data_IF_281669292490
#
_entry.id   IF_281669292490
#
_cell.length_a   1.000
_cell.length_b   1.000
_cell.length_c   1.000
_cell.angle_alpha   90.00
_cell.angle_beta   90.00
_cell.angle_gamma   90.00
#
_symmetry.space_group_name_H-M   'P 1'
#
loop_
_entity.id
_entity.type
_entity.pdbx_description
1 polymer ?
#
# COMPACT_ATOMS: atom_id res chain seq x y z
N UNK A 1 -58.30 -17.42 6.18
CA UNK A 1 -57.26 -18.42 5.50
C UNK A 1 -56.23 -18.08 4.49
N UNK A 2 -56.11 -16.83 4.46
CA UNK A 2 -55.38 -16.02 3.05
C UNK A 2 -54.14 -15.22 3.86
N UNK A 3 -53.59 -15.67 4.68
CA UNK A 3 -52.58 -14.95 5.01
C UNK A 3 -51.22 -16.06 5.54
N UNK A 4 -51.46 -17.52 5.50
CA UNK A 4 -50.13 -17.98 5.30
C UNK A 4 -49.11 -18.66 3.75
N UNK A 5 -50.18 -18.40 2.74
CA UNK A 5 -49.06 -18.40 1.65
C UNK A 5 -48.19 -17.13 1.18
N UNK A 6 -48.59 -15.74 1.74
CA UNK A 6 -48.17 -14.20 0.91
C UNK A 6 -46.61 -14.64 2.42
N UNK A 7 -46.14 -15.08 3.12
CA UNK A 7 -45.03 -15.86 4.07
C UNK A 7 -44.12 -16.42 3.67
N UNK A 8 -44.70 -17.66 2.84
CA UNK A 8 -44.19 -18.75 2.40
C UNK A 8 -42.95 -18.06 0.89
N UNK A 9 -44.31 -17.53 0.45
CA UNK A 9 -43.47 -16.66 -0.96
C UNK A 9 -42.49 -15.99 -0.54
N UNK A 10 -42.58 -15.29 0.34
CA UNK A 10 -41.61 -13.82 1.38
C UNK A 10 -40.26 -15.02 1.54
N UNK A 11 -40.05 -15.74 2.52
CA UNK A 11 -38.95 -16.30 2.94
C UNK A 11 -38.64 -17.58 1.62
N UNK A 12 -39.13 -17.82 0.55
CA UNK A 12 -38.94 -18.25 -0.71
C UNK A 12 -37.95 -17.26 -1.48
N UNK A 13 -38.28 -16.01 -1.44
CA UNK A 13 -37.98 -14.99 -2.04
C UNK A 13 -36.15 -14.79 -1.25
N UNK A 14 -36.52 -14.34 0.12
CA UNK A 14 -35.49 -14.36 0.87
C UNK A 14 -34.04 -15.66 1.20
N UNK A 15 -34.51 -16.48 0.98
CA UNK A 15 -33.95 -17.46 0.88
C UNK A 15 -33.10 -17.77 -0.84
N UNK A 16 -34.15 -16.95 -1.63
CA UNK A 16 -33.40 -17.18 -3.05
C UNK A 16 -32.07 -16.28 -3.80
N UNK A 17 -32.47 -14.94 -2.88
CA UNK A 17 -31.93 -13.99 -2.75
C UNK A 17 -30.33 -13.94 -2.08
N UNK A 18 -30.13 -15.05 -0.65
CA UNK A 18 -29.43 -15.65 -0.18
C UNK A 18 -28.51 -16.86 -0.81
N UNK A 19 -28.49 -17.53 -1.90
CA UNK A 19 -28.36 -18.25 -2.68
C UNK A 19 -27.93 -17.34 -3.93
N UNK A 20 -27.96 -16.30 -4.11
CA UNK A 20 -27.61 -15.30 -5.17
C UNK A 20 -26.21 -15.24 -5.35
N UNK A 21 -25.16 -16.61 -5.05
CA UNK A 21 -23.55 -16.55 -5.81
C UNK A 21 -23.42 -14.99 -6.00
N UNK A 22 -22.40 -14.49 -6.08
CA UNK A 22 -21.81 -13.30 -6.80
C UNK A 22 -21.27 -13.26 -8.27
N UNK A 23 -22.50 -13.56 -9.53
CA UNK A 23 -22.27 -13.49 -10.72
C UNK A 23 -21.05 -13.54 -11.38
N UNK A 24 -19.78 -13.77 -10.66
CA UNK A 24 -18.22 -13.60 -10.97
C UNK A 24 -17.31 -14.79 -10.10
N UNK A 25 -17.41 -16.08 -10.77
CA UNK A 25 -16.63 -17.09 -9.86
C UNK A 25 -15.29 -16.89 -9.53
N UNK A 26 -14.95 -15.65 -8.95
CA UNK A 26 -13.82 -15.71 -8.25
C UNK A 26 -13.45 -15.66 -7.56
N UNK A 27 -13.52 -17.04 -6.66
CA UNK A 27 -12.83 -17.27 -5.12
C UNK A 27 -12.29 -16.22 -4.57
N UNK A 28 -13.11 -15.20 -3.42
CA UNK A 28 -11.95 -14.70 -2.90
C UNK A 28 -10.90 -15.36 -1.91
N UNK A 29 -9.93 -14.51 -2.14
CA UNK A 29 -8.92 -14.98 -1.00
C UNK A 29 -8.86 -14.15 0.49
N UNK A 30 -9.80 -14.98 1.28
CA UNK A 30 -10.19 -14.18 2.16
C UNK A 30 -8.90 -13.13 3.51
N UNK A 31 -7.65 -14.19 3.28
CA UNK A 31 -6.23 -14.20 3.86
C UNK A 31 -5.19 -12.80 3.47
N UNK A 32 -5.70 -12.78 2.02
CA UNK A 32 -5.15 -11.63 1.32
C UNK A 32 -6.02 -10.14 1.62
N UNK A 33 -7.21 -10.30 1.91
CA UNK A 33 -8.18 -9.09 2.05
C UNK A 33 -7.52 -8.91 3.63
N UNK A 34 -7.52 -9.59 4.43
CA UNK A 34 -7.02 -9.21 5.97
C UNK A 34 -5.80 -8.65 5.19
N UNK A 35 -4.61 -8.94 5.31
CA UNK A 35 -3.52 -8.73 4.37
C UNK A 35 -3.71 -7.33 3.84
N UNK A 36 -4.50 -7.12 3.00
CA UNK A 36 -4.67 -5.54 2.73
C UNK A 36 -5.18 -4.58 3.42
N UNK A 37 -5.80 -4.98 4.62
CA UNK A 37 -6.94 -4.77 5.87
C UNK A 37 -5.59 -3.55 6.59
N UNK A 38 -4.66 -4.88 7.19
CA UNK A 38 -3.77 -4.68 7.91
C UNK A 38 -2.32 -3.57 7.20
N UNK A 39 -2.52 -3.84 5.83
CA UNK A 39 -1.33 -3.26 5.22
C UNK A 39 -2.07 -1.55 4.68
N UNK A 40 -3.07 -1.48 4.48
CA UNK A 40 -3.93 0.19 4.61
C UNK A 40 -3.65 0.52 5.88
N UNK A 41 -4.09 -0.06 7.25
CA UNK A 41 -4.29 0.26 8.80
C UNK A 41 -2.49 0.89 8.60
N UNK A 42 -1.72 0.60 8.24
CA UNK A 42 0.19 0.66 8.51
C UNK A 42 -0.13 2.01 7.69
N UNK A 43 -0.68 2.11 6.21
CA UNK A 43 -0.68 3.33 5.58
C UNK A 43 -1.06 4.31 6.35
N UNK A 44 -2.11 4.69 7.05
CA UNK A 44 -2.71 5.70 7.76
C UNK A 44 -1.77 5.64 9.04
N UNK A 45 -1.91 4.75 9.83
CA UNK A 45 -0.59 5.15 11.15
C UNK A 45 0.59 5.66 10.84
N UNK A 46 1.28 5.22 9.60
CA UNK A 46 2.33 5.45 9.04
C UNK A 46 2.61 7.21 8.93
N UNK A 47 1.32 7.78 8.28
CA UNK A 47 0.68 8.80 8.00
C UNK A 47 0.78 9.90 9.34
N UNK A 48 0.50 8.96 10.49
CA UNK A 48 0.29 10.19 11.43
C UNK A 48 1.60 10.02 12.08
N UNK A 49 2.27 9.30 12.23
CA UNK A 49 3.45 9.52 12.59
C UNK A 49 4.52 9.98 11.76
N UNK A 50 4.54 10.21 10.52
CA UNK A 50 5.47 11.22 9.73
C UNK A 50 5.71 12.59 10.18
N UNK A 51 4.74 13.24 11.01
CA UNK A 51 5.46 14.28 11.23
C UNK A 51 6.31 14.17 12.98
N UNK A 52 6.17 13.14 13.61
CA UNK A 52 6.97 12.60 14.89
C UNK A 52 7.74 12.23 14.48
N UNK A 53 8.45 11.69 13.42
CA UNK A 53 9.88 10.59 13.22
C UNK A 53 11.10 11.68 13.27
N UNK A 54 11.01 12.80 13.63
CA UNK A 54 12.20 13.45 14.01
C UNK A 54 13.85 13.28 15.01
N UNK A 55 13.07 12.39 15.63
CA UNK A 55 14.21 11.36 16.70
C UNK A 55 14.16 9.99 15.93
N UNK A 56 15.57 9.78 15.40
CA UNK A 56 15.83 8.20 15.42
C UNK A 56 15.75 7.41 16.91
N UNK A 57 15.85 8.03 17.63
CA UNK A 57 15.89 7.34 18.71
C UNK A 57 14.53 7.18 19.52
N UNK A 58 12.97 7.85 19.38
CA UNK A 58 12.40 7.72 19.60
C UNK A 58 11.49 6.52 19.06
N UNK A 59 10.08 6.16 19.61
CA UNK A 59 9.04 4.76 19.38
C UNK A 59 8.67 5.34 18.03
N UNK A 60 8.37 6.58 17.71
CA UNK A 60 7.41 6.90 16.89
C UNK A 60 8.60 7.25 15.36
N UNK A 61 9.49 7.30 15.20
CA UNK A 61 10.64 6.63 14.50
C UNK A 61 11.01 5.34 13.66
N UNK A 62 11.36 5.02 15.05
CA UNK A 62 11.52 3.61 14.89
C UNK A 62 10.25 2.76 14.41
N UNK A 63 8.88 2.76 14.29
CA UNK A 63 8.02 2.23 14.03
C UNK A 63 7.60 2.90 12.94
N UNK A 64 7.85 4.45 12.24
CA UNK A 64 7.59 4.78 10.87
C UNK A 64 8.33 4.12 10.16
N UNK A 65 9.50 4.37 10.05
CA UNK A 65 10.49 3.65 9.01
C UNK A 65 10.50 1.96 9.03
N UNK A 66 10.01 1.16 10.31
CA UNK A 66 10.04 -0.20 10.41
C UNK A 66 8.54 -0.54 8.96
N UNK A 67 7.26 0.47 9.11
CA UNK A 67 6.08 0.41 8.97
C UNK A 67 6.84 0.85 6.82
N UNK A 68 7.44 2.12 6.64
CA UNK A 68 7.50 2.64 5.55
C UNK A 68 8.80 1.32 4.62
N UNK A 69 9.36 0.72 5.62
CA UNK A 69 10.08 -0.52 5.49
C UNK A 69 9.66 -1.57 4.14
N UNK A 70 8.47 -1.71 4.36
CA UNK A 70 7.79 -2.81 3.82
C UNK A 70 6.37 -2.59 3.08
N UNK A 71 5.51 -1.25 3.64
CA UNK A 71 4.03 -1.69 3.59
C UNK A 71 3.65 -1.20 1.84
N UNK A 72 4.81 -0.09 1.40
CA UNK A 72 3.97 0.11 -0.16
C UNK A 72 4.86 -1.39 -1.09
N UNK A 73 6.26 -1.60 -0.97
CA UNK A 73 6.26 -2.73 -1.46
C UNK A 73 5.34 -3.80 -1.70
N UNK A 74 5.09 -4.36 -0.42
CA UNK A 74 3.86 -5.13 -0.22
C UNK A 74 2.63 -4.84 -1.10
N UNK A 75 2.36 -3.83 -1.04
CA UNK A 75 0.80 -3.13 -1.88
C UNK A 75 1.27 -3.44 -3.41
N UNK A 76 2.27 -3.15 -3.53
CA UNK A 76 2.62 -3.07 -5.19
C UNK A 76 2.87 -4.67 -6.05
N UNK A 77 3.32 -5.62 -4.81
CA UNK A 77 3.62 -6.93 -4.91
C UNK A 77 1.82 -7.36 -5.04
N UNK A 78 0.85 -6.90 -4.54
CA UNK A 78 -0.45 -7.82 -3.96
C UNK A 78 -1.12 -6.65 -5.72
N UNK A 79 -0.63 -5.68 -6.02
CA UNK A 79 -1.35 -4.79 -7.10
C UNK A 79 -0.93 -5.31 -8.36
N UNK A 80 -0.13 -6.29 -8.63
CA UNK A 80 0.64 -7.02 -9.59
C UNK A 80 -0.05 -8.23 -9.76
N UNK A 81 0.07 -8.45 -8.54
CA UNK A 81 -0.60 -10.19 -8.73
C UNK A 81 -2.20 -10.00 -9.11
N UNK A 82 -2.76 -9.07 -8.51
CA UNK A 82 -4.32 -8.92 -9.09
C UNK A 82 -4.15 -7.97 -10.37
N UNK A 83 -3.18 -7.45 -10.92
CA UNK A 83 -3.72 -6.83 -12.10
C UNK A 83 -3.08 -8.28 -13.29
N UNK A 84 -2.16 -9.31 -13.18
CA UNK A 84 -2.26 -10.05 -14.20
C UNK A 84 -3.58 -10.99 -14.27
N UNK A 85 -4.09 -11.10 -12.99
CA UNK A 85 -5.03 -11.79 -13.31
C UNK A 85 -6.18 -11.54 -14.24
N UNK A 86 -6.26 -9.81 -14.05
CA UNK A 86 -7.23 -9.23 -14.72
C UNK A 86 -6.69 -9.21 -16.38
N UNK A 87 -5.36 -8.90 -16.32
CA UNK A 87 -5.11 -8.54 -17.61
C UNK A 87 -4.77 -9.78 -18.67
N UNK A 88 -4.82 -11.03 -18.09
CA UNK A 88 -4.70 -12.10 -18.60
C UNK A 88 -5.86 -12.65 -18.91
N UNK A 89 -7.22 -12.30 -18.41
CA UNK A 89 -8.45 -12.56 -18.68
C UNK A 89 -9.12 -11.22 -19.90
N UNK A 90 -8.91 -9.82 -19.82
CA UNK A 90 -9.26 -9.08 -20.78
C UNK A 90 -8.39 -8.28 -21.08
N UNK A 91 -6.81 -7.95 -21.37
CA UNK A 91 -5.74 -7.49 -22.06
C UNK A 91 -5.96 -5.93 -21.03
N UNK A 92 -4.82 -4.78 -21.61
CA UNK A 92 -5.22 -3.55 -21.19
C UNK A 92 -6.75 -2.97 -20.85
N UNK A 93 -7.17 -2.19 -20.13
CA UNK A 93 -8.42 -1.89 -20.07
C UNK A 93 -7.72 -0.28 -20.24
N UNK A 94 -8.07 0.77 -21.34
CA UNK A 94 -8.01 1.60 -21.35
C UNK A 94 -9.10 2.83 -20.41
N UNK A 95 -10.38 2.17 -20.20
CA UNK A 95 -10.98 2.59 -19.12
C UNK A 95 -10.00 2.36 -17.56
N UNK A 96 -9.77 1.53 -16.90
CA UNK A 96 -9.36 1.44 -15.63
C UNK A 96 -7.78 2.49 -15.45
N UNK A 97 -7.30 2.33 -16.95
CA UNK A 97 -6.22 3.21 -16.84
C UNK A 97 -7.00 5.03 -16.61
N UNK A 98 -7.96 5.17 -17.50
CA UNK A 98 -8.72 6.95 -17.50
C UNK A 98 -9.31 7.13 -15.96
N UNK A 99 -9.83 5.66 -15.42
CA UNK A 99 -9.94 6.15 -13.78
C UNK A 99 -9.14 6.23 -12.85
N UNK A 100 -8.19 6.18 -13.06
CA UNK A 100 -6.75 6.36 -12.50
C UNK A 100 -6.17 6.90 -12.52
N UNK A 101 -6.50 8.04 -13.97
CA UNK A 101 -5.64 9.11 -14.13
C UNK A 101 -6.96 10.21 -13.59
N UNK A 102 -8.50 9.68 -13.47
CA UNK A 102 -9.00 10.98 -13.16
C UNK A 102 -9.11 11.11 -11.19
N UNK A 103 -9.21 9.70 -11.13
CA UNK A 103 -8.41 9.12 -9.44
C UNK A 103 -7.40 10.29 -9.31
N UNK A 104 -6.53 10.44 -9.93
CA UNK A 104 -4.97 10.86 -9.42
C UNK A 104 -5.22 12.81 -9.57
N UNK A 105 -6.20 13.33 -10.58
CA UNK A 105 -6.45 14.58 -10.41
C UNK A 105 -7.53 14.74 -8.99
N UNK A 106 -8.10 14.26 -8.78
CA UNK A 106 -9.25 14.32 -7.91
C UNK A 106 -8.17 14.42 -6.67
N UNK A 107 -7.31 13.35 -6.67
CA UNK A 107 -6.55 13.64 -5.30
C UNK A 107 -5.89 14.34 -4.78
N UNK A 108 -5.05 15.38 -6.41
CA UNK A 108 -4.35 16.39 -6.50
C UNK A 108 -5.38 17.71 -6.13
N UNK A 109 -6.41 18.01 -6.30
CA UNK A 109 -7.46 18.63 -6.35
C UNK A 109 -7.05 18.53 -4.24
N UNK A 110 -8.11 17.28 -4.05
CA UNK A 110 -8.66 17.38 -2.53
C UNK A 110 -7.15 17.53 -1.39
N UNK A 111 -5.95 17.36 -1.95
CA UNK A 111 -4.64 17.74 -0.85
C UNK A 111 -4.50 18.81 -1.17
N UNK A 112 -4.34 19.60 -2.71
CA UNK A 112 -4.48 21.28 -2.44
C UNK A 112 -5.40 21.75 -1.55
N UNK A 113 -6.75 21.63 -2.19
CA UNK A 113 -7.21 22.57 -0.93
C UNK A 113 -7.40 22.04 0.76
N UNK A 114 -6.97 20.61 1.20
CA UNK A 114 -6.27 20.21 2.45
C UNK A 114 -4.96 21.39 2.55
N UNK A 115 -4.07 21.45 1.90
CA UNK A 115 -2.63 22.24 2.00
C UNK A 115 -3.53 23.81 2.40
N UNK A 116 -4.66 24.31 0.91
CA UNK A 116 -4.73 25.92 1.50
C UNK A 116 -5.56 25.91 2.84
N UNK A 117 -6.39 24.61 2.81
CA UNK A 117 -7.03 25.44 4.20
C UNK A 117 -6.66 24.69 5.61
N UNK A 118 -5.64 23.98 5.72
CA UNK A 118 -4.47 23.70 6.87
C UNK A 118 -3.20 24.40 7.14
N UNK A 119 -2.47 24.89 6.03
CA UNK A 119 -1.49 24.83 6.09
C UNK A 119 -0.78 26.26 5.44
N UNK A 120 -2.10 27.42 4.86
CA UNK A 120 -2.52 28.76 4.45
C UNK A 120 -1.17 28.61 3.17
N UNK A 121 -1.27 27.46 2.05
CA UNK A 121 -0.22 27.62 0.99
C UNK A 121 -0.66 28.53 0.44
N UNK A 122 0.24 29.32 -0.49
CA UNK A 122 0.09 30.53 -1.23
C UNK A 122 0.36 30.55 -2.77
N UNK A 123 0.35 29.32 -3.03
CA UNK A 123 -0.13 28.76 -4.42
C UNK A 123 -1.67 28.40 -4.65
N UNK A 124 -2.09 29.13 -5.51
CA UNK A 124 -3.85 29.29 -6.31
C UNK A 124 -4.17 27.82 -6.90
N UNK A 125 -3.06 27.31 -7.85
CA UNK A 125 -3.34 25.83 -8.47
C UNK A 125 -2.46 24.66 -8.02
N UNK A 126 -2.73 23.61 -7.83
CA UNK A 126 -2.13 22.41 -7.61
C UNK A 126 -1.02 21.98 -8.96
N UNK A 127 -0.34 21.65 -8.31
CA UNK A 127 0.87 20.82 -8.84
C UNK A 127 0.88 19.83 -9.80
N UNK A 128 0.52 19.58 -10.77
CA UNK A 128 0.02 18.47 -11.38
C UNK A 128 1.43 17.65 -11.71
N UNK A 129 2.16 17.71 -11.96
CA UNK A 129 3.81 17.56 -12.55
C UNK A 129 4.48 17.15 -11.72
N UNK A 130 4.76 17.62 -10.08
CA UNK A 130 5.57 17.17 -9.39
C UNK A 130 4.77 16.67 -8.15
N UNK A 131 5.04 15.71 -7.86
CA UNK A 131 4.13 14.37 -7.00
C UNK A 131 5.02 13.98 -5.93
N UNK A 132 5.14 15.06 -4.83
CA UNK A 132 5.77 14.17 -2.94
C UNK A 132 4.74 14.01 -2.24
N UNK A 133 3.73 13.78 -2.21
CA UNK A 133 2.73 13.24 -1.57
C UNK A 133 1.95 12.14 -2.17
N UNK A 134 0.92 11.85 -1.00
CA UNK A 134 0.15 10.41 -1.21
C UNK A 134 -0.63 10.22 -2.91
N UNK A 135 -1.01 10.97 -3.62
CA UNK A 135 -1.15 10.74 -4.60
C UNK A 135 -0.14 9.82 -5.58
N UNK A 136 1.44 9.82 -5.41
CA UNK A 136 1.89 9.31 -6.16
C UNK A 136 1.57 8.07 -6.41
N UNK A 137 0.90 7.12 -5.35
CA UNK A 137 0.63 5.59 -5.92
C UNK A 137 -0.29 5.42 -7.09
N UNK A 138 -0.80 5.94 -7.08
CA UNK A 138 -2.34 5.75 -8.10
C UNK A 138 -1.16 6.11 -9.37
N UNK A 139 -0.71 7.43 -9.55
CA UNK A 139 0.40 7.55 -10.59
C UNK A 139 1.07 6.14 -10.87
N UNK A 140 1.92 6.09 -10.13
CA UNK A 140 3.02 4.61 -10.36
C UNK A 140 2.03 3.78 -10.85
N UNK A 141 0.87 3.38 -10.14
CA UNK A 141 -0.25 2.19 -10.83
C UNK A 141 -0.61 2.47 -12.05
N UNK A 142 -0.92 3.54 -11.99
CA UNK A 142 -1.38 4.05 -14.01
C UNK A 142 -0.37 3.72 -14.77
N UNK A 143 1.18 4.47 -14.70
CA UNK A 143 2.30 4.12 -15.40
C UNK A 143 2.69 2.34 -15.52
N UNK A 144 2.52 1.61 -13.85
CA UNK A 144 2.92 0.27 -14.20
C UNK A 144 1.81 -0.38 -15.12
N UNK A 145 0.72 0.33 -15.27
CA UNK A 145 -0.71 -0.64 -15.76
C UNK A 145 0.22 -0.41 -17.41
N UNK A 146 -0.04 0.79 -17.37
CA UNK A 146 0.26 1.13 -19.16
C UNK A 146 1.57 0.52 -19.58
N UNK A 147 2.57 0.22 -19.05
CA UNK A 147 3.86 -0.14 -19.21
C UNK A 147 4.09 -1.34 -19.55
N UNK A 148 2.53 -2.67 -19.76
CA UNK A 148 2.49 -3.89 -19.95
C UNK A 148 1.84 -3.53 -21.46
N UNK A 149 1.17 -2.84 -22.04
CA UNK A 149 0.93 -2.26 -23.12
C UNK A 149 1.62 -2.46 -24.20
N UNK A 150 3.04 -2.41 -24.43
CA UNK A 150 4.18 -3.12 -25.05
C UNK A 150 4.10 -4.49 -25.83
N UNK A 151 4.08 -5.41 -24.62
CA UNK A 151 3.89 -6.73 -24.47
C UNK A 151 2.40 -7.08 -25.07
N UNK A 152 1.53 -6.42 -25.07
CA UNK A 152 0.38 -6.18 -25.75
C UNK A 152 0.39 -6.48 -27.35
N UNK A 153 0.99 -4.91 -27.67
CA UNK A 153 1.36 -4.77 -28.89
C UNK A 153 1.77 -5.52 -29.82
N UNK A 154 3.37 -5.64 -29.42
CA UNK A 154 4.40 -6.49 -29.70
C UNK A 154 4.49 -7.94 -30.11
N UNK A 155 3.65 -8.43 -29.05
CA UNK A 155 3.54 -9.92 -28.92
C UNK A 155 2.67 -10.79 -28.81
N UNK A 156 1.35 -10.06 -28.91
CA UNK A 156 0.36 -11.26 -28.94
C UNK A 156 -0.20 -11.96 -30.29
N UNK A 157 -0.28 -12.95 -30.50
CA UNK A 157 -0.23 -13.92 -31.12
C UNK A 157 -2.36 -14.04 -30.85
N UNK A 158 -2.53 -15.00 -32.02
CA UNK A 158 -4.07 -15.69 -31.74
C UNK A 158 -4.34 -16.26 -30.63
N UNK A 159 -3.61 -17.01 -29.90
CA UNK A 159 -3.95 -17.19 -28.42
C UNK A 159 -3.43 -16.48 -27.29
N UNK A 160 -2.98 -14.88 -27.46
CA UNK A 160 -2.42 -14.06 -26.80
C UNK A 160 -1.25 -14.15 -26.42
N UNK A 161 -0.61 -13.21 -25.64
CA UNK A 161 0.73 -12.94 -24.91
C UNK A 161 1.11 -14.59 -24.60
N UNK A 162 2.34 -15.30 -25.23
CA UNK A 162 2.68 -16.57 -24.85
C UNK A 162 3.61 -16.13 -23.53
N UNK A 163 3.60 -17.06 -22.76
CA UNK A 163 4.02 -17.19 -21.56
C UNK A 163 5.88 -17.11 -21.42
N UNK A 164 6.52 -17.60 -22.15
CA UNK A 164 7.89 -17.09 -22.07
C UNK A 164 8.09 -15.60 -22.76
N UNK A 165 7.38 -14.96 -23.23
CA UNK A 165 7.22 -13.54 -23.63
C UNK A 165 7.49 -12.63 -22.93
N UNK A 166 6.07 -13.58 -21.74
CA UNK A 166 5.48 -12.68 -20.59
C UNK A 166 6.55 -12.38 -19.74
N UNK A 167 7.25 -13.78 -18.97
CA UNK A 167 8.31 -13.53 -18.39
C UNK A 167 9.46 -12.79 -19.03
N UNK A 168 9.95 -13.41 -19.92
CA UNK A 168 11.29 -12.73 -20.40
C UNK A 168 10.99 -10.76 -20.46
N UNK A 169 10.18 -10.05 -20.48
CA UNK A 169 9.49 -9.09 -20.49
C UNK A 169 9.06 -8.39 -19.33
N UNK A 170 8.82 -9.08 -18.08
CA UNK A 170 8.28 -8.43 -17.10
C UNK A 170 10.21 -8.68 -16.26
N UNK A 171 11.17 -10.01 -16.62
CA UNK A 171 12.47 -9.85 -16.27
C UNK A 171 13.13 -9.33 -16.44
N UNK A 172 12.64 -8.50 -18.16
CA UNK A 172 13.87 -7.37 -17.95
C UNK A 172 12.89 -6.06 -17.59
N UNK A 173 12.27 -5.47 -17.64
CA UNK A 173 11.68 -4.65 -16.51
C UNK A 173 12.08 -4.88 -15.24
N UNK A 174 12.23 -5.65 -14.73
CA UNK A 174 12.61 -5.97 -13.51
C UNK A 174 14.57 -5.48 -13.16
N UNK A 175 14.80 -5.82 -14.28
CA UNK A 175 16.31 -5.69 -14.36
C UNK A 175 16.91 -4.14 -14.70
N UNK A 176 15.90 -3.79 -15.87
CA UNK A 176 16.58 -2.65 -16.21
C UNK A 176 15.82 -1.24 -15.03
N UNK A 177 15.19 -1.66 -14.36
CA UNK A 177 14.77 -1.16 -12.98
C UNK A 177 15.62 -0.55 -12.23
N UNK A 178 16.74 -1.41 -11.62
CA UNK A 178 17.44 -1.00 -10.61
C UNK A 178 18.55 -0.23 -11.42
N UNK A 179 18.80 -0.63 -12.53
CA UNK A 179 19.68 0.86 -12.95
C UNK A 179 19.50 2.35 -13.11
N UNK A 180 18.25 2.27 -13.72
CA UNK A 180 17.67 3.78 -14.13
C UNK A 180 17.37 4.13 -12.86
N UNK A 181 16.67 4.09 -11.60
CA UNK A 181 16.62 4.12 -10.64
C UNK A 181 17.34 5.12 -9.85
N UNK A 182 18.79 5.05 -10.43
CA UNK A 182 20.10 5.93 -10.22
C UNK A 182 20.13 7.08 -10.62
N UNK A 183 19.71 6.65 -12.14
CA UNK A 183 19.74 8.27 -13.02
C UNK A 183 19.21 9.32 -11.89
N UNK A 184 20.28 10.09 -11.83
CA UNK A 184 19.78 11.46 -11.02
C UNK A 184 19.84 12.47 -11.84
N UNK A 185 18.23 12.62 -12.82
CA UNK A 185 17.88 13.55 -13.15
C UNK A 185 17.83 14.50 -12.14
N UNK A 186 18.33 15.44 -12.30
CA UNK A 186 18.66 17.29 -11.71
C UNK A 186 17.75 17.01 -10.79
N UNK A 187 18.23 18.15 -9.97
CA UNK A 187 17.08 18.44 -8.65
C UNK A 187 16.00 18.84 -9.05
N UNK A 188 15.72 19.80 -10.56
CA UNK A 188 14.38 20.19 -11.38
C UNK A 188 13.47 18.67 -11.32
N UNK A 189 14.19 17.80 -11.55
CA UNK A 189 13.30 16.80 -11.95
C UNK A 189 12.69 15.53 -10.68
N UNK A 190 13.06 15.91 -9.57
CA UNK A 190 12.28 15.64 -8.11
C UNK A 190 11.34 15.31 -7.89
N UNK A 191 10.35 14.17 -7.79
CA UNK A 191 9.29 13.82 -7.82
C UNK A 191 8.25 14.01 -9.07
N UNK A 192 9.30 14.57 -10.18
CA UNK A 192 8.56 14.87 -11.70
C UNK A 192 7.77 13.38 -11.70
N UNK A 193 6.16 13.91 -12.06
CA UNK A 193 5.18 12.45 -12.38
C UNK A 193 5.86 11.36 -11.20
N UNK A 194 6.23 11.32 -10.16
CA UNK A 194 7.11 10.04 -9.17
C UNK A 194 7.49 9.08 -10.26
N UNK A 195 8.56 9.44 -11.11
CA UNK A 195 9.20 8.30 -12.08
C UNK A 195 10.05 7.85 -10.94
N UNK A 196 11.10 8.09 -10.44
CA UNK A 196 12.09 7.95 -9.09
C UNK A 196 10.93 7.02 -8.46
N UNK A 197 9.85 7.13 -7.85
CA UNK A 197 9.25 6.11 -7.01
C UNK A 197 8.58 5.02 -8.20
N UNK A 198 8.08 5.24 -8.99
CA UNK A 198 8.00 3.96 -10.52
C UNK A 198 9.01 2.71 -10.45
N UNK A 199 10.38 3.68 -10.63
CA UNK A 199 11.37 3.13 -11.05
C UNK A 199 11.84 2.12 -9.63
N UNK A 200 11.84 2.67 -8.89
CA UNK A 200 12.33 2.25 -7.35
C UNK A 200 11.52 0.87 -7.03
N UNK A 201 10.00 1.60 -7.15
CA UNK A 201 9.05 0.21 -6.73
C UNK A 201 8.50 -1.02 -7.32
N UNK A 202 8.73 -0.22 -8.85
CA UNK A 202 8.05 -1.49 -10.05
C UNK A 202 8.95 -2.62 -10.35
N UNK A 203 9.99 -3.16 -9.61
CA UNK A 203 9.99 -4.67 -9.40
C UNK A 203 9.24 -5.74 -8.69
N UNK A 204 8.84 -4.59 -7.46
CA UNK A 204 7.71 -5.48 -6.67
C UNK A 204 6.42 -5.78 -7.42
N UNK A 205 6.21 -4.56 -8.32
CA UNK A 205 4.69 -5.01 -9.11
C UNK A 205 4.66 -6.26 -10.02
N UNK A 206 5.93 -6.15 -10.74
CA UNK A 206 6.32 -7.16 -11.61
C UNK A 206 6.50 -7.96 -11.49
N UNK A 207 7.10 -8.83 -10.07
CA UNK A 207 7.42 -10.06 -9.46
C UNK A 207 5.78 -10.62 -9.11
N UNK A 208 4.85 -9.61 -8.41
CA UNK A 208 3.42 -10.37 -7.81
C UNK A 208 2.63 -10.36 -9.33
N UNK A 209 3.11 -9.99 -10.59
CA UNK A 209 2.63 -10.31 -11.71
C UNK A 209 3.34 -11.87 -12.04
N UNK A 210 4.11 -12.19 -12.23
CA UNK A 210 4.99 -13.43 -12.06
C UNK A 210 4.50 -14.33 -10.66
N UNK A 211 4.79 -14.07 -9.62
CA UNK A 211 4.16 -14.58 -8.80
C UNK A 211 2.60 -15.76 -8.89
N UNK A 212 1.50 -14.52 -9.57
CA UNK A 212 0.34 -14.74 -10.16
C UNK A 212 0.65 -15.82 -11.05
N UNK A 213 1.50 -15.87 -12.18
CA UNK A 213 1.45 -16.53 -12.90
C UNK A 213 2.27 -17.84 -12.97
N UNK A 214 3.01 -17.87 -12.11
CA UNK A 214 3.49 -19.18 -11.54
C UNK A 214 2.82 -19.54 -10.45
N UNK A 215 1.36 -19.60 -10.17
CA UNK A 215 0.51 -19.93 -9.08
C UNK A 215 0.69 -20.16 -7.75
N UNK A 216 1.61 -18.94 -7.39
CA UNK A 216 2.31 -18.68 -5.99
C UNK A 216 0.97 -18.93 -5.50
N UNK A 217 1.19 -20.17 -4.09
CA UNK A 217 0.29 -20.59 -3.23
C UNK A 217 0.49 -19.08 -1.62
N UNK A 218 -0.29 -18.27 -1.71
CA UNK A 218 -0.45 -17.67 -0.36
C UNK A 218 -0.67 -18.33 1.11
N UNK A 219 -1.55 -19.70 0.69
CA UNK A 219 -1.58 -21.09 2.15
C UNK A 219 -0.13 -21.56 2.41
N UNK A 220 0.57 -21.69 1.68
CA UNK A 220 1.68 -22.55 1.97
C UNK A 220 2.60 -21.24 2.35
N UNK A 221 3.06 -21.73 3.89
CA UNK A 221 3.94 -20.69 4.62
C UNK A 221 5.69 -21.38 3.92
N UNK A 222 6.51 -20.84 3.73
CA UNK A 222 7.77 -21.28 3.95
C UNK A 222 8.37 -20.51 5.01
N UNK A 223 9.39 -21.33 5.69
CA UNK A 223 10.12 -20.62 7.23
C UNK A 223 11.40 -19.76 6.87
N UNK A 224 11.73 -20.13 6.03
CA UNK A 224 12.93 -19.47 5.69
C UNK A 224 12.69 -18.31 5.10
N UNK A 225 11.76 -17.59 4.59
CA UNK A 225 11.63 -15.70 4.36
C UNK A 225 10.94 -15.08 5.32
N UNK A 226 10.29 -15.82 6.18
CA UNK A 226 9.32 -15.42 7.01
C UNK A 226 10.58 -15.71 8.51
N UNK A 227 11.23 -16.40 8.86
CA UNK A 227 12.32 -16.06 9.79
C UNK A 227 13.50 -14.88 9.63
N UNK A 228 14.08 -14.85 8.04
CA UNK A 228 14.76 -13.81 7.69
C UNK A 228 14.15 -12.51 8.17
N UNK A 229 12.91 -12.45 7.20
CA UNK A 229 11.54 -11.07 8.15
C UNK A 229 11.49 -10.62 9.24
N UNK A 230 11.70 -11.85 10.07
CA UNK A 230 11.12 -11.70 11.41
C UNK A 230 12.44 -11.32 12.02
N UNK A 231 13.52 -11.64 11.35
CA UNK A 231 14.70 -11.38 11.81
C UNK A 231 15.44 -9.82 11.46
N UNK A 232 14.80 -9.45 10.04
CA UNK A 232 15.21 -7.84 9.55
C UNK A 232 14.44 -6.56 10.16
N UNK A 233 12.83 -7.40 10.72
CA UNK A 233 11.99 -6.82 11.23
C UNK A 233 12.82 -5.94 12.22
N UNK A 234 13.10 -6.69 13.51
CA UNK A 234 13.78 -7.03 14.89
C UNK A 234 14.99 -5.99 14.63
N UNK A 235 15.85 -6.66 13.91
CA UNK A 235 17.53 -5.77 13.64
C UNK A 235 17.16 -4.05 13.28
N UNK A 236 16.35 -3.96 12.24
CA UNK A 236 15.96 -2.22 12.01
C UNK A 236 15.28 -1.70 13.61
N UNK A 237 14.62 -2.17 14.32
CA UNK A 237 13.79 -1.66 15.36
C UNK A 237 14.91 -1.66 16.34
N UNK A 238 15.54 -2.68 16.80
CA UNK A 238 16.82 -2.48 17.49
C UNK A 238 18.08 -1.80 17.07
N UNK A 239 18.59 -1.81 15.88
CA UNK A 239 19.49 -0.94 15.46
C UNK A 239 19.32 -0.01 14.77
N UNK A 240 18.12 0.85 14.85
CA UNK A 240 17.62 1.90 14.32
C UNK A 240 18.55 2.93 14.17
N UNK A 241 19.33 3.49 15.03
CA UNK A 241 20.41 4.27 15.15
C UNK A 241 21.20 4.22 14.05
N UNK A 242 21.98 2.96 14.11
CA UNK A 242 23.03 2.76 13.13
C UNK A 242 22.50 2.28 11.46
N UNK A 243 21.06 1.84 11.83
CA UNK A 243 20.73 1.72 10.11
C UNK A 243 19.78 3.10 9.65
N UNK A 244 19.87 3.91 10.27
CA UNK A 244 19.12 5.28 10.10
C UNK A 244 19.50 5.75 8.72
N UNK A 245 20.86 6.09 8.54
CA UNK A 245 21.37 6.80 7.10
C UNK A 245 20.89 5.57 6.01
N UNK A 246 20.48 4.07 6.05
CA UNK A 246 20.42 3.74 4.90
C UNK A 246 18.62 3.91 4.56
N UNK A 247 18.10 4.11 5.56
CA UNK A 247 16.53 4.32 5.64
C UNK A 247 15.79 5.18 4.62
N UNK A 248 16.52 5.89 3.95
CA UNK A 248 15.73 6.58 2.58
C UNK A 248 16.16 5.71 1.29
N UNK A 249 16.18 4.58 1.36
CA UNK A 249 15.78 3.80 0.02
C UNK A 249 14.39 3.11 0.58
N UNK A 250 13.39 3.76 1.33
CA UNK A 250 12.38 2.86 1.76
C UNK A 250 11.25 3.71 0.85
N UNK A 251 11.65 5.25 1.06
CA UNK A 251 11.10 6.29 -0.02
C UNK A 251 10.78 6.19 -1.27
N UNK A 252 11.64 5.74 -1.63
CA UNK A 252 11.51 5.20 -3.26
C UNK A 252 11.87 6.11 -4.42
N UNK A 253 12.43 7.68 -3.20
CA UNK A 253 13.04 9.04 -4.33
C UNK A 253 14.35 9.02 -4.70
N UNK A 254 14.46 9.37 -5.71
CA UNK A 254 16.00 9.54 -6.31
C UNK A 254 16.72 10.71 -4.97
N UNK A 255 17.80 10.34 -5.60
CA UNK A 255 18.81 10.94 -4.71
C UNK A 255 19.06 10.66 -3.80
N UNK A 256 19.69 9.10 -3.69
CA UNK A 256 20.39 8.90 -2.43
C UNK A 256 21.56 9.52 -2.07
N UNK A 257 21.66 10.47 -1.95
CA UNK A 257 22.24 11.55 -1.54
C UNK A 257 22.06 11.49 0.89
N UNK A 258 22.33 10.10 0.25
CA UNK A 258 22.78 9.13 2.16
C UNK A 258 23.90 10.46 2.29
N UNK A 259 23.59 11.01 3.71
CA UNK A 259 24.37 11.67 4.39
C UNK A 259 25.66 11.02 4.27
N UNK A 260 26.37 11.33 3.24
CA UNK A 260 27.78 10.25 3.03
C UNK A 260 29.20 10.14 3.92
N UNK A 261 29.01 11.03 5.10
CA UNK A 261 29.44 10.46 6.31
C UNK A 261 29.42 9.20 7.02
N UNK A 262 28.00 8.88 7.02
CA UNK A 262 27.40 8.36 7.71
C UNK A 262 27.30 6.19 7.27
N UNK A 263 27.72 6.64 6.26
CA UNK A 263 27.45 5.27 5.43
C UNK A 263 28.86 4.71 5.67
N UNK A 264 29.17 2.88 5.68
CA UNK A 264 29.88 2.62 5.46
C UNK A 264 30.81 2.62 3.86
N UNK A 265 32.37 2.82 3.67
CA UNK A 265 32.87 3.13 2.56
C UNK A 265 32.94 2.47 1.39
N UNK A 266 32.10 1.24 1.41
CA UNK A 266 31.95 0.07 0.84
C UNK A 266 30.49 0.81 0.13
N UNK A 267 29.51 1.07 0.81
CA UNK A 267 28.27 1.28 0.17
C UNK A 267 28.50 2.61 -0.52
N UNK A 268 29.37 3.73 -0.25
CA UNK A 268 29.58 4.96 -0.65
C UNK A 268 30.12 4.66 -2.30
N UNK A 269 31.08 3.61 -2.38
CA UNK A 269 31.99 3.46 -3.49
C UNK A 269 30.38 3.07 -4.38
N UNK A 270 29.45 2.14 -3.82
CA UNK A 270 28.41 0.93 -4.31
C UNK A 270 27.07 1.48 -3.62
N UNK A 271 26.52 2.51 -4.11
CA UNK A 271 25.09 2.99 -3.13
C UNK A 271 23.72 1.93 -4.11
N UNK A 272 24.57 1.44 -5.20
CA UNK A 272 23.22 0.22 -6.08
C UNK A 272 23.21 -0.72 -5.14
N UNK A 273 24.31 -1.44 -4.26
CA UNK A 273 23.72 -2.53 -3.67
C UNK A 273 22.71 -2.16 -2.33
N UNK A 274 22.35 -0.63 -2.17
CA UNK A 274 21.81 -0.41 -0.47
C UNK A 274 20.20 -1.08 -1.53
N UNK A 275 19.92 -0.35 -3.00
CA UNK A 275 18.77 -0.94 -3.30
C UNK A 275 18.76 -2.33 -3.90
N UNK A 276 19.64 -2.99 -4.40
CA UNK A 276 19.34 -4.52 -4.76
C UNK A 276 19.18 -5.02 -3.14
N UNK A 277 19.87 -4.74 -2.24
CA UNK A 277 19.55 -5.61 -1.05
C UNK A 277 18.40 -5.15 -0.26
N UNK A 278 17.84 -3.69 -0.82
CA UNK A 278 16.27 -3.58 -0.49
C UNK A 278 15.36 -4.49 -0.78
N UNK A 279 15.38 -4.63 -2.06
CA UNK A 279 14.62 -5.48 -2.70
C UNK A 279 14.08 -6.73 -2.13
N UNK A 280 15.14 -8.03 -1.73
CA UNK A 280 14.81 -9.15 -0.92
C UNK A 280 14.49 -8.65 0.59
N UNK A 281 15.02 -7.93 1.27
CA UNK A 281 14.32 -7.16 2.52
C UNK A 281 13.20 -7.24 2.86
N UNK A 282 12.62 -5.95 1.72
CA UNK A 282 11.40 -5.85 1.88
C UNK A 282 10.33 -6.61 1.75
N UNK A 283 11.03 -7.65 0.65
CA UNK A 283 9.86 -8.98 0.16
C UNK A 283 10.15 -9.93 1.39
N UNK A 284 10.88 -10.27 1.99
CA UNK A 284 11.15 -10.59 3.35
C UNK A 284 9.95 -10.14 4.55
N UNK A 285 10.38 -9.16 4.95
CA UNK A 285 9.70 -8.61 5.94
C UNK A 285 8.15 -8.70 5.19
N UNK A 286 7.71 -8.19 4.48
CA UNK A 286 5.94 -8.36 3.86
C UNK A 286 5.35 -9.87 4.11
N UNK A 287 6.81 -10.61 3.61
CA UNK A 287 6.20 -12.09 3.68
C UNK A 287 5.67 -12.57 5.42
N UNK A 288 6.67 -11.97 6.25
CA UNK A 288 6.77 -11.90 7.73
C UNK A 288 5.35 -11.76 8.49
N UNK A 289 4.55 -10.26 7.85
CA UNK A 289 4.16 -9.98 8.46
C UNK A 289 2.83 -10.38 7.71
N UNK A 290 2.63 -10.38 6.69
CA UNK A 290 1.47 -11.48 5.16
C UNK A 290 1.22 -12.61 6.83
N UNK A 291 2.53 -13.74 6.73
CA UNK A 291 3.04 -14.80 7.36
C UNK A 291 1.62 -14.74 8.93
N UNK A 292 2.14 -13.16 9.60
CA UNK A 292 1.48 -13.28 11.32
C UNK A 292 -0.24 -12.92 11.13
N UNK A 293 -0.61 -12.01 9.92
CA UNK A 293 -1.51 -11.77 9.70
C UNK A 293 -2.45 -13.27 9.82
N UNK A 294 -1.86 -14.13 8.61
CA UNK A 294 -2.58 -15.41 8.17
C UNK A 294 -2.82 -16.36 9.32
N UNK A 295 -1.58 -16.39 10.43
CA UNK A 295 -1.75 -17.21 11.49
C UNK A 295 -3.17 -16.82 12.52
N UNK A 296 -2.86 -15.47 12.89
CA UNK A 296 -3.79 -14.50 13.28
C UNK A 296 -5.55 -14.49 13.02
N UNK A 297 -5.56 -14.06 11.84
CA UNK A 297 -6.78 -14.56 10.82
C UNK A 297 -7.16 -16.28 11.13
N UNK A 298 -6.63 -17.39 11.21
CA UNK A 298 -7.13 -18.61 10.89
C UNK A 298 -7.53 -19.00 12.27
N UNK A 299 -6.35 -18.72 13.07
CA UNK A 299 -6.42 -19.37 14.89
C UNK A 299 -8.03 -18.13 15.14
N UNK A 300 -8.70 -17.22 15.10
CA UNK A 300 -9.52 -16.43 15.49
C UNK A 300 -10.77 -17.01 14.80
N UNK A 301 -10.61 -17.97 13.89
CA UNK A 301 -11.82 -18.04 12.86
C UNK A 301 -12.13 -19.95 13.61
N UNK A 302 -11.45 -20.09 14.41
CA UNK A 302 -11.49 -21.55 15.75
C UNK A 302 -12.37 -21.33 16.67
N UNK A 303 -12.22 -19.89 17.30
CA UNK A 303 -12.64 -19.41 18.37
C UNK A 303 -13.99 -18.80 18.52
N UNK A 304 -14.80 -19.42 18.80
CA UNK A 304 -16.50 -19.11 18.76
C UNK A 304 -16.47 -18.01 19.87
N UNK A 305 -15.95 -17.10 20.43
CA UNK A 305 -16.34 -15.85 21.06
C UNK A 305 -16.14 -14.66 20.33
N UNK A 306 -17.60 -13.93 20.60
CA UNK A 306 -17.64 -12.40 20.14
C UNK A 306 -16.62 -11.70 20.89
N UNK A 307 -15.02 -11.63 20.77
CA UNK A 307 -14.46 -11.03 21.31
C UNK A 307 -14.25 -9.27 20.66
N UNK A 308 -13.53 -8.61 21.10
CA UNK A 308 -12.74 -7.25 20.66
C UNK A 308 -11.99 -7.68 19.62
N UNK A 309 -11.54 -8.96 19.42
CA UNK A 309 -10.46 -9.65 18.68
C UNK A 309 -11.16 -9.70 17.35
N UNK A 310 -12.30 -10.68 17.27
CA UNK A 310 -13.00 -10.47 16.01
C UNK A 310 -13.62 -9.05 15.34
N UNK A 311 -13.73 -8.61 16.16
CA UNK A 311 -14.25 -7.03 15.95
C UNK A 311 -13.05 -6.47 15.01
N UNK A 312 -11.61 -6.75 15.48
CA UNK A 312 -10.47 -5.88 14.82
C UNK A 312 -10.45 -6.62 13.59
N UNK A 313 -10.60 -7.88 13.41
CA UNK A 313 -10.51 -8.65 12.09
C UNK A 313 -11.44 -8.17 11.40
N UNK A 314 -13.19 -8.30 11.64
CA UNK A 314 -13.70 -7.92 10.51
C UNK A 314 -13.66 -6.60 10.03
N UNK A 315 -13.07 -5.79 10.65
CA UNK A 315 -12.73 -4.12 10.32
C UNK A 315 -11.51 -4.63 9.57
N UNK A 316 -10.91 -5.07 9.85
CA UNK A 316 -9.30 -5.18 8.68
C UNK A 316 -9.95 -6.08 7.40
N UNK A 317 -10.67 -6.85 7.53
CA UNK A 317 -11.15 -7.98 6.50
C UNK A 317 -11.95 -6.95 5.74
N UNK A 318 -12.97 -5.95 6.22
CA UNK A 318 -13.42 -4.83 5.28
C UNK A 318 -13.22 -4.01 4.47
N UNK A 319 -11.97 -3.61 5.51
CA UNK A 319 -10.81 -2.13 4.93
C UNK A 319 -10.07 -3.12 4.46
N UNK A 320 -9.74 -4.44 4.06
CA UNK A 320 -8.90 -4.69 3.14
C UNK A 320 -9.86 -5.07 2.02
N UNK A 321 -11.54 -5.04 1.31
CA UNK A 321 -11.87 -4.76 1.10
C UNK A 321 -12.04 -3.66 -0.30
N UNK A 322 -12.02 -2.24 1.00
CA UNK A 322 -12.53 -1.49 0.46
C UNK A 322 -11.22 -0.83 1.17
N UNK A 323 -9.93 -0.40 0.70
CA UNK A 323 -8.75 0.13 0.75
C UNK A 323 -8.68 1.18 -0.32
N UNK A 324 -9.44 1.53 -1.16
CA UNK A 324 -9.23 2.82 -1.69
C UNK A 324 -9.66 3.97 -1.33
N UNK A 325 -10.95 4.18 -0.61
CA UNK A 325 -11.84 5.54 -0.14
C UNK A 325 -10.81 6.11 1.27
N UNK A 326 -9.95 5.03 1.94
CA UNK A 326 -9.36 5.16 3.37
C UNK A 326 -8.00 5.81 2.82
N UNK A 327 -7.64 5.33 1.50
CA UNK A 327 -6.30 5.60 1.05
C UNK A 327 -6.39 7.14 0.46
N UNK A 328 -7.80 7.29 0.36
CA UNK A 328 -7.90 8.61 -0.47
C UNK A 328 -8.37 9.93 0.39
N UNK A 329 -9.04 9.60 1.66
CA UNK A 329 -9.69 10.41 2.09
C UNK A 329 -8.35 10.53 3.85
N UNK A 330 -7.68 9.61 4.24
CA UNK A 330 -7.11 9.84 5.50
C UNK A 330 -5.92 10.89 5.76
N UNK A 331 -5.26 11.29 4.39
CA UNK A 331 -4.57 11.89 4.54
C UNK A 331 -5.07 13.94 5.37
N UNK A 332 -6.41 14.35 4.56
CA UNK A 332 -6.56 15.57 5.13
C UNK A 332 -7.16 15.34 6.39
N UNK A 333 -7.83 14.27 6.90
CA UNK A 333 -8.00 14.23 8.37
C UNK A 333 -6.98 14.32 8.91
N UNK A 334 -5.56 13.30 8.30
CA UNK A 334 -3.79 13.72 9.72
C UNK A 334 -4.10 15.27 9.39
N UNK A 335 -4.07 16.06 8.89
CA UNK A 335 -3.99 17.61 8.38
C UNK A 335 -4.90 18.26 9.25
N UNK A 336 -5.92 18.15 9.29
CA UNK A 336 -7.12 18.90 10.29
C UNK A 336 -5.98 18.05 12.15
N UNK A 337 -6.11 16.97 12.06
CA UNK A 337 -5.52 16.14 13.49
C UNK A 337 -4.82 17.27 14.06
N UNK A 338 -3.43 17.77 12.87
CA UNK A 338 -2.13 18.04 13.79
C UNK A 338 -2.32 19.38 13.77
N UNK A 339 -3.31 20.29 12.96
CA UNK A 339 -3.60 21.54 12.90
C UNK A 339 -4.55 22.37 14.27
N UNK A 340 -4.77 21.08 15.10
CA UNK A 340 -5.51 21.12 16.63
C UNK A 340 -3.89 21.90 17.27
N UNK A 341 -4.19 23.17 17.86
CA UNK A 341 -3.16 23.82 19.03
C UNK A 341 -2.75 23.03 20.00
N UNK A 342 -3.52 22.02 20.42
CA UNK A 342 -3.68 21.54 21.37
C UNK A 342 -2.22 19.84 21.00
N UNK A 343 -2.11 19.28 20.11
CA UNK A 343 -1.37 18.63 19.37
C UNK A 343 -0.19 19.08 18.78
N UNK A 344 -0.08 20.83 18.26
CA UNK A 344 1.34 21.03 18.21
C UNK A 344 2.16 21.64 19.49
N UNK A 345 1.33 22.09 20.57
CA UNK A 345 1.92 22.09 21.98
C UNK A 345 2.59 20.83 22.84
N UNK A 346 1.97 19.73 22.21
CA UNK A 346 2.03 18.13 22.94
C UNK A 346 3.11 17.65 22.76
N UNK A 347 3.45 17.87 21.46
CA UNK A 347 4.38 17.01 20.55
C UNK A 347 5.50 18.31 20.45
N UNK A 348 5.91 20.03 21.15
CA UNK A 348 6.95 20.56 20.91
C UNK A 348 7.09 20.79 22.71
N UNK A 349 6.61 20.25 23.08
CA UNK A 349 6.28 20.24 24.76
C UNK A 349 7.80 19.11 25.13
N UNK A 350 8.03 18.15 24.46
CA UNK A 350 9.02 17.25 25.11
C UNK A 350 8.66 16.06 25.96
N UNK A 351 7.37 15.13 24.74
CA UNK A 351 6.90 13.95 25.54
C UNK A 351 7.89 13.07 25.68
N UNK A 352 8.17 12.25 27.21
CA UNK A 352 8.60 11.32 27.74
C UNK A 352 7.99 10.28 28.62
N UNK A 353 8.56 9.36 28.43
CA UNK A 353 7.73 8.02 29.11
C UNK A 353 6.75 7.29 28.83
N UNK A 354 5.72 7.44 30.19
CA UNK A 354 4.21 7.22 29.88
C UNK A 354 3.22 7.76 28.50
N UNK A 355 3.98 8.77 28.45
CA UNK A 355 3.03 9.79 27.75
C UNK A 355 3.14 9.75 26.33
N UNK A 356 4.53 9.10 25.88
CA UNK A 356 5.17 8.69 24.54
C UNK A 356 4.12 7.72 24.17
N UNK A 357 3.69 6.43 24.93
CA UNK A 357 2.79 5.32 24.50
C UNK A 357 1.42 5.26 24.73
N UNK A 358 1.14 6.61 25.51
CA UNK A 358 -0.22 6.61 25.78
C UNK A 358 -0.61 7.73 24.17
N UNK A 359 -0.25 8.69 23.99
CA UNK A 359 -0.09 9.37 22.28
C UNK A 359 0.21 8.58 21.22
N UNK A 360 1.20 7.41 21.41
CA UNK A 360 1.27 6.36 20.39
C UNK A 360 -0.16 5.63 20.22
N UNK A 361 -0.38 5.12 21.32
CA UNK A 361 -1.99 4.44 21.61
C UNK A 361 -3.42 5.11 20.62
N UNK A 362 -3.53 6.33 21.26
CA UNK A 362 -4.43 7.46 20.71
C UNK A 362 -4.27 7.39 19.34
N UNK A 363 -2.83 7.43 18.37
CA UNK A 363 -2.64 7.43 17.14
C UNK A 363 -2.79 6.31 16.50
N UNK A 364 -2.93 5.51 17.05
CA UNK A 364 -3.27 3.60 17.04
C UNK A 364 -4.46 3.33 17.09
N UNK A 365 -5.49 3.82 17.49
CA UNK A 365 -7.04 4.13 17.85
C UNK A 365 -7.81 4.98 16.68
N UNK A 366 -7.12 6.17 16.46
CA UNK A 366 -7.77 7.23 15.60
C UNK A 366 -7.18 6.40 14.27
N UNK A 367 -6.05 5.92 13.69
CA UNK A 367 -5.82 5.27 12.76
C UNK A 367 -7.48 3.81 12.12
N UNK A 368 -7.32 3.29 13.77
CA UNK A 368 -8.56 2.24 13.34
C UNK A 368 -10.00 2.94 13.13
N UNK A 369 -10.12 3.95 14.54
CA UNK A 369 -10.99 4.76 13.33
C UNK A 369 -11.58 5.57 12.11
N UNK A 370 -10.78 5.89 11.52
CA UNK A 370 -10.40 6.01 10.49
C UNK A 370 -11.02 5.11 9.16
N UNK A 371 -10.42 3.53 9.42
CA UNK A 371 -10.46 2.64 8.86
C UNK A 371 -11.89 2.09 8.78
N UNK A 372 -12.79 2.50 10.26
CA UNK A 372 -14.16 1.81 10.38
C UNK A 372 -15.17 3.17 9.32
N UNK A 373 -14.75 4.31 9.56
CA UNK A 373 -15.22 5.11 8.83
C UNK A 373 -15.09 5.55 7.78
N UNK A 374 -14.19 5.21 7.15
CA UNK A 374 -14.29 5.22 5.51
C UNK A 374 -14.01 4.09 4.44
N UNK A 375 -13.99 2.88 5.31
CA UNK A 375 -13.95 1.28 4.85
C UNK A 375 -15.08 0.96 4.16
N UNK A 376 -15.80 1.79 3.82
CA UNK A 376 -17.21 1.08 3.50
C UNK A 376 -17.90 1.12 1.65
N UNK A 377 -18.43 0.59 1.29
CA UNK A 377 -18.83 0.03 -0.29
C UNK A 377 -19.19 1.07 -0.72
N UNK A 378 -20.38 2.48 -0.22
CA UNK A 378 -20.61 3.85 -0.87
C UNK A 378 -19.67 4.06 -1.23
N UNK A 379 -18.45 4.88 -0.16
CA UNK A 379 -17.41 5.05 -0.43
C UNK A 379 -16.12 4.55 -1.58
N UNK A 380 -15.94 3.17 -1.57
CA UNK A 380 -15.33 2.71 -2.39
C UNK A 380 -16.02 2.78 -4.06
N UNK A 381 -16.73 2.78 -4.32
CA UNK A 381 -18.20 2.82 -5.30
C UNK A 381 -17.69 4.20 -6.01
N UNK A 382 -17.72 5.49 -5.28
CA UNK A 382 -17.28 6.73 -5.92
C UNK A 382 -15.71 6.56 -5.95
N UNK A 383 -14.76 6.05 -5.02
CA UNK A 383 -13.71 6.52 -5.59
C UNK A 383 -13.18 5.95 -6.94
N UNK A 384 -13.84 4.74 -7.47
CA UNK A 384 -13.70 3.99 -8.25
C UNK A 384 -14.16 4.66 -9.78
N UNK A 385 -14.83 5.95 -9.53
CA UNK A 385 -15.69 6.00 -10.29
C UNK A 385 -16.50 5.26 -11.42
N UNK A 386 -17.30 4.37 -11.17
CA UNK A 386 -17.87 3.77 -11.82
C UNK A 386 -19.07 4.21 -12.51
N UNK A 387 -19.16 4.84 -13.28
CA UNK A 387 -19.62 5.63 -14.27
C UNK A 387 -20.39 4.18 -14.43
N UNK A 388 -21.42 4.40 -14.08
CA UNK A 388 -22.91 3.72 -14.72
C UNK A 388 -23.26 3.67 -15.94
N UNK A 389 -22.67 2.62 -17.01
CA UNK A 389 -22.81 2.21 -18.14
C UNK A 389 -23.44 0.22 -18.19
#
# INVERSE_FOLDING_TARGET
MQDSGTRMQDNRERMRDSKKEPENGKKRIPELDYYKGFLIYLVVLGHFLLPLKGSPHSLFGRSFYLIYSFHMPAFLFLSGYFFFGRWKKRGTQFRSLFSYFLLYLFMKCLMHIADLLFYHSKHLFPDFLHESSTPWYILVLLFLELSILPLELFFKGKRGVSDRATILYLSILILLSFPLSFLEIGRKWKDFLSIDRLLSFAPFFYLGMMAKKKAFSFQKIHPLPCLLGGAFAVTLFLFFRELYPYTRVFYGVWGYRIEREAIAPFFKAFPILIRIGFFPYALCISYFFYTLVFFFSTALKRVKSATLLHRVLELLLRSGQYTLPIYVFHRPFRDAFFQFSFTKKFILGGMHGGLVLLFFTVLMGISFFLLFLLGRKSLDAFCRMRLSG
#
